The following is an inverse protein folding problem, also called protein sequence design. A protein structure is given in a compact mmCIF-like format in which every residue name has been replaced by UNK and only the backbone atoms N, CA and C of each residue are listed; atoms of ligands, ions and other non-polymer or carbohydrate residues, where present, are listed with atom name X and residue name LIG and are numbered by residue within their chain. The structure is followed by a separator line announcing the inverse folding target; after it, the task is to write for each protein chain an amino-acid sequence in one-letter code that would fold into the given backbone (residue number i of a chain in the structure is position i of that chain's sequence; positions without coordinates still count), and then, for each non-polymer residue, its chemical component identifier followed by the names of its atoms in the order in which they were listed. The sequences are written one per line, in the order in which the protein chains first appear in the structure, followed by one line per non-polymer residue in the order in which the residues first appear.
data_IF_328604448384
#
_entry.id   IF_328604448384
#
_cell.length_a   1.000
_cell.length_b   1.000
_cell.length_c   1.000
_cell.angle_alpha   90.00
_cell.angle_beta   90.00
_cell.angle_gamma   90.00
#
_symmetry.space_group_name_H-M   'P 1'
#
loop_
_entity.id
_entity.type
_entity.pdbx_description
1 polymer ?
#
# COMPACT_ATOMS: atom_id res chain seq x y z
N UNK A 1 6.19 7.69 -13.54
CA UNK A 1 6.67 6.93 -12.25
C UNK A 1 8.14 7.25 -12.32
N UNK A 2 8.56 7.41 -10.81
CA UNK A 2 10.11 7.65 -10.49
C UNK A 2 10.50 6.16 -10.43
N UNK A 3 11.68 6.31 -11.13
CA UNK A 3 13.01 4.73 -10.96
C UNK A 3 13.20 4.65 -9.00
N UNK A 4 12.64 3.31 -8.41
CA UNK A 4 13.26 3.23 -7.40
C UNK A 4 14.44 2.37 -7.24
N UNK A 5 15.03 2.55 -6.12
CA UNK A 5 16.06 1.10 -5.81
C UNK A 5 16.16 0.71 -4.59
N UNK A 6 15.88 -0.30 -4.34
CA UNK A 6 15.77 -0.95 -2.95
C UNK A 6 15.66 -2.85 -2.93
N UNK A 7 16.02 -3.80 -2.16
CA UNK A 7 15.22 -5.01 -2.13
C UNK A 7 14.11 -5.26 -1.75
N UNK A 8 13.15 -5.73 -2.92
CA UNK A 8 11.98 -6.46 -2.38
C UNK A 8 11.61 -6.96 -1.00
N UNK A 9 11.30 -6.96 -0.42
CA UNK A 9 10.53 -7.90 0.89
C UNK A 9 9.13 -7.27 0.79
N UNK A 10 8.72 -8.76 1.88
CA UNK A 10 6.85 -9.18 2.19
C UNK A 10 6.39 -8.90 0.63
N UNK A 11 5.98 -10.33 0.01
CA UNK A 11 5.60 -10.34 -1.47
C UNK A 11 3.99 -10.68 -1.46
N UNK A 12 3.11 -10.16 -1.83
CA UNK A 12 1.33 -10.59 -2.31
C UNK A 12 1.50 -10.97 -3.42
N UNK A 13 0.60 -11.74 -3.61
CA UNK A 13 0.29 -12.61 -4.87
C UNK A 13 -0.98 -12.19 -5.17
N UNK A 14 -1.59 -11.77 -6.15
CA UNK A 14 -2.81 -11.28 -6.34
C UNK A 14 -3.52 -11.99 -7.79
N UNK A 15 -4.82 -12.67 -7.67
CA UNK A 15 -5.02 -12.82 -9.12
C UNK A 15 -5.10 -11.93 -10.02
N UNK A 16 -4.46 -11.91 -11.70
CA UNK A 16 -5.10 -10.57 -12.58
C UNK A 16 -6.43 -10.54 -13.13
N UNK A 17 -6.99 -11.61 -12.63
CA UNK A 17 -8.90 -11.64 -13.39
C UNK A 17 -8.41 -11.53 -14.65
N UNK A 18 -7.78 -12.32 -15.41
CA UNK A 18 -7.88 -12.09 -16.86
C UNK A 18 -7.17 -10.43 -17.24
N UNK A 19 -7.05 -9.38 -16.21
CA UNK A 19 -6.49 -8.24 -16.55
C UNK A 19 -5.10 -7.95 -16.61
N UNK A 20 -4.32 -7.21 -17.48
CA UNK A 20 -2.74 -7.03 -17.37
C UNK A 20 -2.41 -5.59 -17.15
N UNK A 21 -3.77 -5.05 -16.76
CA UNK A 21 -3.83 -3.47 -16.10
C UNK A 21 -3.97 -3.49 -14.46
N UNK A 22 -2.63 -3.20 -13.98
CA UNK A 22 -2.14 -3.11 -12.59
C UNK A 22 -3.15 -2.59 -11.93
N UNK A 23 -4.39 -1.29 -12.59
CA UNK A 23 -4.79 -0.75 -11.40
C UNK A 23 -6.26 -1.41 -11.24
N UNK A 24 -6.80 -2.12 -12.32
CA UNK A 24 -7.57 -2.70 -12.17
C UNK A 24 -7.54 -4.14 -11.64
N UNK A 25 -6.53 -4.91 -11.58
CA UNK A 25 -6.15 -5.67 -10.91
C UNK A 25 -6.40 -5.70 -9.11
N UNK A 26 -5.40 -4.17 -8.90
CA UNK A 26 -5.80 -3.75 -7.64
C UNK A 26 -7.21 -3.55 -6.94
N UNK A 27 -7.92 -3.00 -7.64
CA UNK A 27 -9.55 -2.44 -8.00
C UNK A 27 -10.39 -4.10 -7.61
N UNK A 28 -9.95 -5.27 -8.39
CA UNK A 28 -10.41 -6.59 -7.95
C UNK A 28 -9.84 -6.91 -6.49
N UNK A 29 -9.00 -6.77 -6.52
CA UNK A 29 -8.00 -7.35 -4.98
C UNK A 29 -7.87 -5.86 -3.88
N UNK A 30 -8.80 -5.23 -3.92
CA UNK A 30 -8.77 -4.40 -2.90
C UNK A 30 -8.51 -4.88 -1.55
N UNK A 31 -9.41 -5.60 -1.16
CA UNK A 31 -8.88 -5.74 0.24
C UNK A 31 -7.85 -6.34 0.66
N UNK A 32 -7.51 -7.55 -0.21
CA UNK A 32 -6.19 -8.07 -0.15
C UNK A 32 -4.94 -6.75 -0.11
N UNK A 33 -4.65 -6.27 -1.06
CA UNK A 33 -3.87 -4.96 -1.07
C UNK A 33 -3.66 -4.19 0.14
N UNK A 34 -5.10 -3.51 0.34
CA UNK A 34 -5.38 -2.89 1.97
C UNK A 34 -5.17 -3.49 3.07
N UNK A 35 -4.95 -5.16 3.07
CA UNK A 35 -4.36 -5.50 4.50
C UNK A 35 -2.75 -5.75 4.16
N UNK A 36 -2.54 -5.70 2.97
CA UNK A 36 -0.94 -5.92 2.78
C UNK A 36 -0.34 -4.79 3.46
N UNK A 37 -0.49 -3.16 2.88
CA UNK A 37 -0.64 -2.07 3.45
C UNK A 37 -0.78 -2.00 4.38
N UNK A 38 -1.59 -2.61 5.71
CA UNK A 38 -1.34 -2.46 6.68
C UNK A 38 -0.30 -3.33 7.28
N UNK A 39 -0.44 -4.53 6.77
CA UNK A 39 1.11 -5.97 7.40
C UNK A 39 2.46 -4.80 7.05
N UNK A 40 2.77 -4.31 6.04
CA UNK A 40 4.20 -4.15 5.65
C UNK A 40 4.69 -2.59 6.31
N UNK A 41 3.51 -2.10 7.15
CA UNK A 41 3.58 -0.98 8.51
C UNK A 41 3.43 -0.11 7.68
N UNK A 42 1.91 0.68 8.59
CA UNK A 42 1.33 1.78 8.17
C UNK A 42 1.81 2.30 9.66
N UNK A 43 2.21 3.95 9.70
CA UNK A 43 2.78 4.63 10.94
C UNK A 43 1.65 5.58 10.64
N UNK A 44 0.55 5.36 12.13
CA UNK A 44 -0.29 6.22 12.51
C UNK A 44 0.50 7.12 13.88
N UNK A 45 -0.03 8.40 13.52
CA UNK A 45 -0.11 9.41 14.23
C UNK A 45 -1.28 10.42 14.55
N UNK A 46 -2.11 10.03 15.52
CA UNK A 46 -2.84 10.92 16.18
C UNK A 46 -2.73 11.94 17.02
N UNK A 47 -3.07 13.47 16.65
CA UNK A 47 -2.90 14.24 17.59
C UNK A 47 -4.23 14.83 17.91
N UNK A 48 -4.68 15.31 18.60
CA UNK A 48 -5.59 15.87 19.08
C UNK A 48 -5.75 17.16 20.01
N UNK A 49 -6.32 18.25 19.96
CA UNK A 49 -5.35 19.60 20.83
C UNK A 49 -7.04 20.33 20.83
N UNK A 50 -7.09 20.75 21.87
CA UNK A 50 -8.36 21.91 22.48
C UNK A 50 -8.06 23.20 22.37
N UNK A 51 -8.27 23.92 21.76
CA UNK A 51 -8.15 25.11 21.84
C UNK A 51 -9.48 25.79 21.72
N UNK A 52 -9.97 27.12 22.80
CA UNK A 52 -10.57 27.53 23.19
C UNK A 52 -12.22 26.68 22.98
N UNK A 53 -11.94 25.73 23.90
CA UNK A 53 -13.47 24.82 23.64
C UNK A 53 -13.41 24.14 22.63
N UNK A 54 -12.65 24.18 21.06
CA UNK A 54 -13.05 23.36 20.38
C UNK A 54 -11.66 22.63 20.07
N UNK A 55 -12.23 21.04 20.01
CA UNK A 55 -11.63 20.06 19.90
C UNK A 55 -11.49 19.97 18.53
N UNK A 56 -9.92 19.39 18.35
CA UNK A 56 -8.81 19.61 16.71
C UNK A 56 -8.16 17.96 16.83
N UNK A 57 -9.42 17.31 16.31
CA UNK A 57 -8.77 15.65 15.71
C UNK A 57 -8.16 15.63 14.59
N UNK A 58 -7.30 14.92 14.53
CA UNK A 58 -6.21 14.71 13.21
C UNK A 58 -5.38 13.34 13.48
N UNK A 59 -5.52 12.66 12.27
CA UNK A 59 -5.25 11.24 12.41
C UNK A 59 -3.85 11.02 11.02
N UNK A 60 -2.51 10.96 10.79
CA UNK A 60 -1.79 11.00 9.60
C UNK A 60 -1.80 9.88 9.53
N UNK A 61 -1.89 8.88 8.60
CA UNK A 61 -0.99 7.90 8.19
C UNK A 61 -0.32 7.56 7.38
N UNK A 62 0.90 7.00 7.68
CA UNK A 62 2.18 7.17 6.69
C UNK A 62 2.59 5.92 6.20
N UNK A 63 2.93 5.55 4.78
CA UNK A 63 3.33 4.28 4.64
C UNK A 63 4.74 4.40 4.71
N UNK A 64 5.41 3.54 4.54
CA UNK A 64 6.68 3.17 5.07
C UNK A 64 7.43 3.43 3.99
N UNK A 65 6.74 3.21 2.71
CA UNK A 65 7.41 2.77 1.57
C UNK A 65 6.41 3.32 0.41
N UNK A 66 6.79 3.94 -1.09
CA UNK A 66 6.32 4.42 -2.12
C UNK A 66 6.66 3.80 -2.82
N UNK A 67 7.64 2.90 -3.09
CA UNK A 67 8.37 2.41 -3.74
C UNK A 67 7.69 0.90 -3.83
N UNK A 68 7.32 0.31 -5.32
CA UNK A 68 6.82 -1.45 -5.10
C UNK A 68 7.42 -1.59 -6.49
N UNK A 69 8.00 -3.35 -6.48
CA UNK A 69 8.50 -3.86 -7.59
C UNK A 69 7.25 -4.64 -7.49
N UNK A 70 7.09 -4.94 -9.36
CA UNK A 70 5.38 -5.25 -9.59
C UNK A 70 6.18 -6.13 -10.33
N UNK A 71 5.95 -7.85 -10.72
CA UNK A 71 6.05 -8.40 -11.37
C UNK A 71 4.59 -9.31 -11.79
N UNK A 72 4.42 -9.14 -13.51
CA UNK A 72 3.46 -9.72 -13.89
C UNK A 72 3.77 -11.17 -14.45
N UNK A 73 3.14 -11.99 -13.89
CA UNK A 73 3.52 -13.93 -14.78
C UNK A 73 1.78 -14.32 -14.98
N UNK A 74 1.67 -15.06 -16.21
CA UNK A 74 0.94 -15.42 -16.70
C UNK A 74 -1.03 -15.39 -15.57
N UNK A 75 -0.61 -16.07 -14.71
CA UNK A 75 -1.50 -16.57 -13.90
C UNK A 75 -1.63 -16.07 -12.41
N UNK A 76 -0.56 -14.98 -12.55
CA UNK A 76 -0.35 -13.91 -11.11
C UNK A 76 -0.03 -12.87 -10.87
N UNK A 77 -0.67 -11.91 -10.50
CA UNK A 77 0.72 -10.73 -10.29
C UNK A 77 1.34 -10.62 -8.69
N UNK A 78 2.67 -9.90 -9.19
CA UNK A 78 3.38 -9.93 -7.54
C UNK A 78 3.49 -9.02 -7.24
N UNK A 79 3.28 -8.30 -5.89
CA UNK A 79 3.67 -7.18 -5.61
C UNK A 79 4.52 -7.31 -4.27
N UNK A 80 5.83 -6.10 -4.13
CA UNK A 80 6.47 -6.75 -2.90
C UNK A 80 7.30 -4.92 -3.23
N UNK A 81 7.09 -4.33 -1.64
CA UNK A 81 7.51 -2.84 -0.92
C UNK A 81 8.81 -3.26 -1.45
N UNK A 82 9.16 -2.16 -1.40
CA UNK A 82 10.99 -1.67 -1.45
C UNK A 82 11.54 -1.26 -0.57
N UNK A 83 12.38 -1.73 0.25
CA UNK A 83 13.28 -1.45 1.44
C UNK A 83 14.43 -0.24 1.05
#
# INVERSE_FOLDING_TARGET
MKKCNGEPYDILILDPHKSNDLKTILLHNKEEFTNFLYKIGLNIKHKEETRNSINHSSTVLTLKTTCFKVDFNDNSVKIAPLK
#
